data_IF_665618120727
#
_entry.id   IF_665618120727
#
_cell.length_a   1.000
_cell.length_b   1.000
_cell.length_c   1.000
_cell.angle_alpha   90.00
_cell.angle_beta   90.00
_cell.angle_gamma   90.00
#
_symmetry.space_group_name_H-M   'P 1'
#
loop_
_entity.id
_entity.type
_entity.pdbx_description
1 polymer ?
#
# COMPACT_ATOMS: atom_id res chain seq x y z
N UNK A 1 31.70 -48.11 19.96
CA UNK A 1 31.65 -47.07 20.81
C UNK A 1 33.57 -46.62 20.08
N UNK A 2 33.42 -46.18 19.06
CA UNK A 2 34.45 -45.15 18.23
C UNK A 2 34.40 -43.95 17.94
N UNK A 3 34.59 -43.10 18.75
CA UNK A 3 35.00 -41.73 18.34
C UNK A 3 34.65 -41.22 17.04
N UNK A 4 33.31 -39.86 17.60
CA UNK A 4 33.52 -39.02 16.54
C UNK A 4 34.52 -37.99 17.21
N UNK A 5 35.45 -36.89 16.69
CA UNK A 5 35.88 -35.63 16.49
C UNK A 5 36.91 -35.84 16.14
N UNK A 6 37.54 -34.58 15.14
CA UNK A 6 36.85 -33.29 14.47
C UNK A 6 38.16 -32.96 13.69
N UNK A 7 37.81 -31.60 13.54
CA UNK A 7 38.72 -30.36 13.11
C UNK A 7 39.40 -30.01 10.91
N UNK A 8 39.39 -29.31 10.77
CA UNK A 8 38.94 -27.68 10.81
C UNK A 8 39.47 -26.99 9.72
N UNK A 9 38.68 -25.99 8.84
CA UNK A 9 39.30 -25.19 8.29
C UNK A 9 39.70 -25.48 7.10
N UNK A 10 40.11 -24.81 5.88
CA UNK A 10 40.54 -22.89 6.06
C UNK A 10 39.97 -22.65 4.45
N UNK A 11 39.34 -21.49 4.25
CA UNK A 11 39.34 -20.66 2.78
C UNK A 11 39.86 -21.15 2.00
N UNK A 12 39.39 -21.12 0.73
CA UNK A 12 40.20 -20.16 -0.63
C UNK A 12 38.86 -19.80 -1.60
N UNK A 13 39.12 -18.94 -1.74
CA UNK A 13 38.81 -17.62 -2.50
C UNK A 13 38.55 -18.13 -4.01
N UNK A 14 37.27 -17.64 -4.76
CA UNK A 14 37.34 -17.70 -5.96
C UNK A 14 35.64 -16.31 -6.34
N UNK A 15 36.35 -15.05 -6.07
CA UNK A 15 35.89 -14.02 -6.19
C UNK A 15 35.10 -14.12 -7.92
N UNK A 16 33.94 -13.88 -8.11
CA UNK A 16 33.46 -13.49 -9.25
C UNK A 16 32.16 -12.68 -9.23
N UNK A 17 32.69 -11.51 -9.49
CA UNK A 17 31.42 -10.07 -9.76
C UNK A 17 30.94 -10.35 -11.18
N UNK A 18 30.30 -10.32 -11.28
CA UNK A 18 29.33 -9.91 -12.28
C UNK A 18 27.96 -9.18 -12.74
N UNK A 19 27.68 -7.64 -13.13
CA UNK A 19 27.01 -7.04 -12.41
C UNK A 19 25.50 -7.00 -13.78
N UNK A 20 24.54 -6.72 -13.36
CA UNK A 20 23.32 -5.91 -14.20
C UNK A 20 22.47 -7.26 -14.54
N UNK A 21 21.87 -7.42 -13.71
CA UNK A 21 19.84 -6.86 -13.97
C UNK A 21 19.58 -6.39 -12.44
N UNK A 22 19.70 -5.00 -12.13
CA UNK A 22 18.61 -4.62 -11.08
C UNK A 22 16.98 -4.74 -11.66
N UNK A 23 16.64 -5.88 -10.99
CA UNK A 23 15.53 -5.72 -11.57
C UNK A 23 14.22 -4.55 -11.27
N UNK A 24 13.53 -3.75 -12.30
CA UNK A 24 13.07 -2.77 -12.58
C UNK A 24 11.82 -2.75 -11.08
N UNK A 25 12.83 -2.25 -9.99
CA UNK A 25 12.19 -1.98 -8.43
C UNK A 25 10.62 -1.23 -8.91
N UNK A 26 9.60 -2.03 -9.10
CA UNK A 26 8.05 -1.58 -9.41
C UNK A 26 8.48 0.02 -7.89
N UNK A 27 8.30 0.71 -9.19
CA UNK A 27 7.64 2.35 -8.32
C UNK A 27 6.71 2.07 -7.03
N UNK A 28 7.00 1.65 -5.84
CA UNK A 28 5.91 1.71 -4.83
C UNK A 28 5.44 3.10 -4.91
N UNK A 29 3.64 2.89 -5.54
CA UNK A 29 2.71 4.06 -5.61
C UNK A 29 3.05 4.59 -4.31
N UNK A 30 3.79 5.61 -4.27
CA UNK A 30 3.86 6.61 -2.62
C UNK A 30 1.91 6.92 -2.47
N UNK A 31 1.53 6.10 -1.58
CA UNK A 31 0.30 6.66 -1.29
C UNK A 31 0.21 7.68 -0.17
N UNK A 32 0.54 8.62 -0.36
CA UNK A 32 0.39 9.81 0.56
C UNK A 32 -0.65 9.52 1.39
N UNK A 33 -0.57 9.95 2.47
CA UNK A 33 -1.05 9.97 4.04
C UNK A 33 -2.11 11.79 3.65
N UNK A 34 -3.17 11.49 3.49
CA UNK A 34 -4.31 13.03 3.87
C UNK A 34 -3.21 13.89 4.78
N UNK A 35 -3.23 14.97 4.57
CA UNK A 35 -2.25 16.35 5.24
C UNK A 35 -2.72 17.53 4.80
N UNK A 36 -2.85 18.43 6.08
CA UNK A 36 -2.97 19.50 5.70
C UNK A 36 -1.77 20.15 5.12
N UNK A 37 -2.08 20.96 3.68
CA UNK A 37 -1.37 21.61 2.99
C UNK A 37 -0.77 22.75 3.29
N UNK A 38 -1.41 23.42 4.98
CA UNK A 38 -0.72 24.83 5.43
C UNK A 38 0.14 24.44 6.82
N UNK A 39 -0.46 23.01 7.23
CA UNK A 39 0.40 23.23 8.87
C UNK A 39 0.78 21.83 8.76
N UNK A 40 0.80 20.90 7.76
CA UNK A 40 1.05 19.32 7.69
C UNK A 40 0.67 18.60 8.61
N UNK A 41 -0.74 18.80 9.69
CA UNK A 41 -1.26 18.20 9.95
C UNK A 41 -1.97 16.70 9.54
N UNK A 42 -2.15 15.49 10.01
CA UNK A 42 -2.41 14.56 9.44
C UNK A 42 -3.71 14.32 10.12
N UNK A 43 -4.54 15.46 10.97
CA UNK A 43 -6.12 14.78 11.78
C UNK A 43 -7.14 15.50 10.93
N UNK A 44 -7.18 15.54 9.49
CA UNK A 44 -7.92 15.78 8.53
C UNK A 44 -9.08 14.50 8.14
N UNK A 45 -10.26 14.85 7.96
CA UNK A 45 -11.09 13.90 7.33
C UNK A 45 -12.13 14.06 5.98
N UNK A 46 -12.46 13.07 5.62
CA UNK A 46 -12.93 13.15 4.21
C UNK A 46 -14.59 13.59 4.09
N UNK A 47 -14.68 14.85 3.51
CA UNK A 47 -16.01 15.38 3.41
C UNK A 47 -16.77 15.35 1.84
N UNK A 48 -17.89 14.09 1.64
CA UNK A 48 -18.58 15.03 0.01
C UNK A 48 -20.18 14.87 -0.03
N UNK A 49 -20.02 15.72 -1.26
CA UNK A 49 -22.08 16.31 -1.21
C UNK A 49 -22.93 15.24 -1.58
N UNK A 50 -24.03 15.13 -0.31
CA UNK A 50 -25.10 14.54 -0.51
C UNK A 50 -26.10 15.07 -0.65
N UNK A 51 -27.31 15.30 -1.87
CA UNK A 51 -28.41 15.81 -1.93
C UNK A 51 -28.36 17.20 -1.90
N UNK A 52 -26.86 17.84 -2.25
CA UNK A 52 -26.88 19.64 -1.80
C UNK A 52 -25.98 19.65 -0.87
N UNK A 53 -25.86 19.24 0.51
CA UNK A 53 -25.53 19.65 1.24
C UNK A 53 -23.97 18.65 1.70
N UNK A 54 -23.03 18.99 2.06
CA UNK A 54 -21.41 18.12 2.18
C UNK A 54 -21.93 17.29 3.79
N UNK A 55 -21.11 16.42 4.08
CA UNK A 55 -21.13 15.62 4.94
C UNK A 55 -19.92 15.13 5.11
N UNK A 56 -19.39 14.64 6.35
CA UNK A 56 -18.51 13.75 6.36
C UNK A 56 -18.60 12.18 5.94
N UNK A 57 -17.24 11.22 5.45
CA UNK A 57 -17.99 10.10 5.24
C UNK A 57 -17.51 9.11 5.97
N UNK A 58 -16.75 9.56 6.95
CA UNK A 58 -16.53 8.98 8.29
C UNK A 58 -17.51 8.31 8.96
N UNK A 59 -18.66 9.32 9.13
CA UNK A 59 -20.21 8.97 9.47
C UNK A 59 -21.16 8.32 8.94
N UNK A 60 -20.58 8.04 7.70
CA UNK A 60 -21.63 6.86 7.01
C UNK A 60 -21.77 5.62 6.78
N UNK A 61 -22.65 5.20 6.69
CA UNK A 61 -23.44 3.78 6.86
C UNK A 61 -22.13 3.11 5.36
N UNK A 62 -22.23 1.76 5.61
CA UNK A 62 -21.27 0.91 4.64
C UNK A 62 -22.00 0.98 3.33
N UNK A 63 -23.01 1.11 3.15
CA UNK A 63 -23.93 1.24 1.73
C UNK A 63 -23.53 2.54 1.53
N UNK A 64 -23.60 4.15 2.18
CA UNK A 64 -23.16 4.70 1.55
C UNK A 64 -21.89 5.24 1.23
N UNK A 65 -20.75 4.35 1.94
CA UNK A 65 -19.36 4.10 1.77
C UNK A 65 -18.99 3.56 0.57
N UNK A 66 -20.22 2.30 0.07
CA UNK A 66 -19.89 1.21 -1.05
C UNK A 66 -20.52 2.58 -2.42
N UNK A 67 -21.49 2.95 -2.53
CA UNK A 67 -21.95 3.86 -3.38
C UNK A 67 -21.06 4.53 -3.32
N UNK A 68 -20.29 5.52 -2.62
CA UNK A 68 -18.85 6.26 -3.10
C UNK A 68 -18.38 5.92 -3.81
N UNK A 69 -18.48 4.83 -3.46
CA UNK A 69 -17.04 3.82 -4.06
C UNK A 69 -17.39 3.78 -5.75
N UNK A 70 -18.32 3.37 -5.93
CA UNK A 70 -18.87 3.17 -7.17
C UNK A 70 -19.26 4.41 -8.17
N UNK A 71 -19.62 5.71 -7.17
CA UNK A 71 -19.36 6.94 -8.26
C UNK A 71 -18.42 7.30 -8.57
N UNK A 72 -16.65 7.27 -7.62
CA UNK A 72 -15.54 7.47 -8.09
C UNK A 72 -15.81 6.39 -9.23
N UNK A 73 -15.68 5.07 -9.30
CA UNK A 73 -15.77 4.84 -10.80
C UNK A 73 -16.43 4.64 -11.89
N UNK A 74 -17.66 5.69 -11.70
CA UNK A 74 -18.50 6.28 -12.89
C UNK A 74 -19.77 4.83 -12.56
N UNK A 75 -19.61 3.90 -11.80
CA UNK A 75 -20.72 2.69 -11.83
C UNK A 75 -21.70 3.06 -11.21
N UNK A 76 -22.79 3.99 -11.80
CA UNK A 76 -23.62 4.14 -11.11
C UNK A 76 -24.66 2.92 -10.84
N UNK A 77 -25.20 2.28 -11.75
CA UNK A 77 -26.15 0.65 -11.99
C UNK A 77 -25.16 0.21 -11.50
N UNK A 78 -26.40 -1.22 -10.20
CA UNK A 78 -26.21 -2.07 -10.41
C UNK A 78 -26.17 -2.79 -11.31
N UNK A 79 -25.20 -3.60 -11.97
CA UNK A 79 -25.55 -4.89 -12.72
C UNK A 79 -26.24 -5.92 -11.48
N UNK A 80 -27.53 -6.61 -12.28
CA UNK A 80 -28.07 -7.18 -11.28
C UNK A 80 -27.73 -8.53 -11.98
N UNK A 81 -26.68 -9.10 -11.00
CA UNK A 81 -26.21 -10.57 -11.32
C UNK A 81 -26.70 -11.64 -10.97
#
# INVERSE_FOLDING_TARGET
MEDIQPKKKISDKIAEEKPAAKELTHSTSHHHEPACPHCGSTNVYGISRVVGYYSVIDNWNKSKQAELKRRQKGNYWHADE
#
